data_IF_541402945345
#
_entry.id   IF_541402945345
#
_cell.length_a   1.000
_cell.length_b   1.000
_cell.length_c   1.000
_cell.angle_alpha   90.00
_cell.angle_beta   90.00
_cell.angle_gamma   90.00
#
_symmetry.space_group_name_H-M   'P 1'
#
loop_
_entity.id
_entity.type
_entity.pdbx_description
1 polymer ?
#
# COMPACT_ATOMS: atom_id res chain seq x y z
N UNK A 1 -5.82 -6.43 -16.07
CA UNK A 1 -5.29 -5.87 -15.04
C UNK A 1 -4.66 -4.07 -15.32
N UNK A 2 -3.84 -4.78 -15.92
CA UNK A 2 -2.35 -3.15 -16.14
C UNK A 2 -3.62 -2.00 -16.89
N UNK A 3 -4.71 -2.22 -17.43
CA UNK A 3 -4.76 -1.25 -17.84
C UNK A 3 -6.39 -0.48 -17.12
N UNK A 4 -6.33 -1.13 -16.06
CA UNK A 4 -7.49 -0.71 -14.96
C UNK A 4 -7.31 -0.18 -13.40
N UNK A 5 -6.17 -1.34 -13.05
CA UNK A 5 -5.53 -1.05 -12.12
C UNK A 5 -3.92 -0.98 -12.09
N UNK A 6 -3.08 -0.28 -12.46
CA UNK A 6 -1.94 -0.05 -12.67
C UNK A 6 -0.96 -0.26 -11.46
N UNK A 7 -1.31 0.53 -10.11
CA UNK A 7 -1.16 0.47 -9.32
C UNK A 7 -0.04 -1.73 -8.74
N UNK A 8 -1.09 -2.19 -9.12
CA UNK A 8 -1.15 -3.78 -9.20
C UNK A 8 0.27 -4.26 -9.74
N UNK A 9 0.15 -3.62 -11.31
CA UNK A 9 1.25 -3.75 -12.09
C UNK A 9 2.45 -3.46 -11.60
N UNK A 10 2.98 -2.27 -10.96
CA UNK A 10 4.00 -1.69 -10.41
C UNK A 10 4.40 -2.40 -9.43
N UNK A 11 3.64 -2.66 -8.57
CA UNK A 11 4.11 -3.49 -7.24
C UNK A 11 4.56 -5.01 -7.75
N UNK A 12 3.78 -5.57 -8.25
CA UNK A 12 4.04 -7.00 -9.10
C UNK A 12 5.58 -7.08 -9.50
N UNK A 13 6.25 -6.15 -9.49
CA UNK A 13 7.77 -6.00 -10.55
C UNK A 13 8.89 -5.98 -8.86
N UNK A 14 8.45 -5.47 -8.28
CA UNK A 14 9.18 -6.18 -6.61
C UNK A 14 8.83 -7.08 -6.24
N UNK A 15 7.87 -7.91 -6.36
CA UNK A 15 7.54 -9.16 -5.57
C UNK A 15 8.39 -9.96 -6.20
N UNK A 16 9.46 -10.61 -5.26
CA UNK A 16 10.30 -11.69 -5.35
C UNK A 16 10.73 -12.32 -7.06
N UNK A 17 11.08 -13.44 -7.26
CA UNK A 17 11.63 -13.64 -8.53
C UNK A 17 10.58 -14.52 -9.36
N UNK A 18 10.87 -14.33 -10.81
CA UNK A 18 9.81 -14.80 -11.62
C UNK A 18 9.16 -16.61 -11.21
N UNK A 19 9.94 -17.15 -10.44
CA UNK A 19 9.63 -18.50 -10.51
C UNK A 19 8.50 -18.60 -9.06
N UNK A 20 9.11 -17.76 -8.29
CA UNK A 20 7.78 -17.52 -6.77
C UNK A 20 6.22 -16.72 -7.56
N UNK A 21 6.51 -15.64 -8.61
CA UNK A 21 5.44 -15.06 -9.14
C UNK A 21 4.35 -16.04 -9.86
N UNK A 22 5.21 -16.82 -10.71
CA UNK A 22 4.45 -18.14 -11.50
C UNK A 22 3.89 -19.00 -10.41
N UNK A 23 4.13 -18.96 -9.28
CA UNK A 23 3.00 -19.75 -8.09
C UNK A 23 2.13 -19.01 -7.03
N UNK A 24 2.70 -18.10 -6.99
CA UNK A 24 2.68 -17.00 -5.64
C UNK A 24 0.67 -16.62 -6.41
N UNK A 25 -0.44 -16.35 -5.41
CA UNK A 25 -0.92 -15.60 -6.01
C UNK A 25 -1.83 -14.58 -5.13
N UNK A 26 -2.44 -13.74 -5.92
CA UNK A 26 -2.75 -12.15 -4.98
C UNK A 26 -3.54 -12.50 -3.62
N UNK A 27 -4.52 -13.52 -3.73
CA UNK A 27 -5.00 -14.59 -2.97
C UNK A 27 -4.48 -14.48 -1.61
N UNK A 28 -3.74 -15.38 -1.95
CA UNK A 28 -2.35 -16.37 -1.09
C UNK A 28 -1.37 -14.61 -0.22
N UNK A 29 -1.05 -14.03 -0.82
CA UNK A 29 -0.53 -12.90 0.23
C UNK A 29 -1.52 -12.08 0.46
N UNK A 30 -2.60 -11.56 0.46
CA UNK A 30 -3.60 -11.13 1.43
C UNK A 30 -3.80 -11.97 2.59
N UNK A 31 -4.03 -12.93 2.08
CA UNK A 31 -4.54 -14.18 3.32
C UNK A 31 -3.41 -14.47 4.46
N UNK A 32 -1.88 -14.41 3.79
CA UNK A 32 -1.23 -14.49 4.66
C UNK A 32 -0.53 -13.12 5.18
N UNK A 33 -1.22 -11.81 4.61
CA UNK A 33 -0.87 -10.68 5.43
C UNK A 33 0.58 -10.20 5.88
N UNK A 34 1.57 -10.60 5.58
CA UNK A 34 2.76 -10.59 5.79
C UNK A 34 2.97 -8.60 5.64
N UNK A 35 3.29 -8.61 7.05
CA UNK A 35 3.25 -6.65 6.95
C UNK A 35 3.93 -6.24 6.03
N UNK A 36 5.23 -6.71 5.48
CA UNK A 36 6.11 -6.40 4.23
C UNK A 36 5.83 -6.52 2.89
N UNK A 37 4.38 -7.59 2.60
CA UNK A 37 4.15 -7.83 1.28
C UNK A 37 3.59 -6.62 0.81
N UNK A 38 3.61 -6.67 -0.89
CA UNK A 38 3.07 -5.65 -0.89
C UNK A 38 1.66 -5.36 -1.86
N UNK A 39 1.30 -6.29 -1.88
CA UNK A 39 -0.04 -6.61 -2.20
C UNK A 39 -1.19 -6.58 -1.29
N UNK A 40 -1.13 -6.59 0.16
CA UNK A 40 -1.76 -6.26 1.23
C UNK A 40 -1.68 -4.39 1.11
N UNK A 41 -1.10 -3.91 0.73
CA UNK A 41 -0.55 -2.55 0.89
C UNK A 41 -1.55 -1.77 -0.48
N UNK A 42 -1.50 -2.82 -1.44
CA UNK A 42 -2.18 -2.19 -2.86
C UNK A 42 -3.49 -2.36 -2.67
N UNK A 43 -4.32 -3.37 -1.54
CA UNK A 43 -5.49 -3.26 -1.65
C UNK A 43 -5.97 -2.39 -0.36
N UNK A 44 -5.07 -1.98 -0.23
CA UNK A 44 -5.52 -0.90 1.21
C UNK A 44 -4.94 0.38 0.46
N UNK A 45 -4.49 0.89 -0.15
CA UNK A 45 -4.18 2.01 -0.77
C UNK A 45 -5.70 2.16 -1.55
N UNK A 46 -5.85 0.63 -2.77
CA UNK A 46 -7.11 1.15 -3.55
C UNK A 46 -8.45 0.40 -3.16
N UNK A 47 -8.56 1.04 -1.61
CA UNK A 47 -9.70 0.64 -0.93
C UNK A 47 -10.10 -0.48 -1.79
N UNK A 48 -9.89 -1.58 -1.61
CA UNK A 48 -10.65 -2.76 -1.94
C UNK A 48 -11.46 -3.61 -0.84
N UNK A 49 -12.85 -4.58 -1.87
CA UNK A 49 -13.35 -5.60 -0.87
C UNK A 49 -12.96 -6.60 -1.19
N UNK A 50 -12.62 -7.29 0.13
CA UNK A 50 -12.42 -8.61 -0.55
C UNK A 50 -13.92 -9.95 -0.10
N UNK A 51 -13.86 -10.75 -0.91
CA UNK A 51 -14.91 -11.37 -1.09
C UNK A 51 -14.59 -12.89 -0.21
N UNK A 52 -14.99 -13.27 0.95
CA UNK A 52 -14.68 -14.52 1.84
C UNK A 52 -16.21 -15.42 1.64
N UNK A 53 -15.74 -16.86 1.16
CA UNK A 53 -16.73 -17.72 0.73
C UNK A 53 -16.25 -18.41 2.05
N UNK A 54 -17.59 -19.20 2.61
CA UNK A 54 -18.01 -20.28 3.44
C UNK A 54 -18.93 -21.34 3.19
N UNK A 55 -19.57 -22.25 3.60
CA UNK A 55 -20.18 -22.84 3.70
C UNK A 55 -21.66 -22.03 3.75
N UNK A 56 -21.69 -21.33 4.69
CA UNK A 56 -23.33 -20.84 5.04
C UNK A 56 -23.32 -19.90 4.21
N UNK A 57 -22.27 -19.37 3.03
CA UNK A 57 -22.57 -18.07 2.27
C UNK A 57 -20.95 -17.05 1.83
N UNK A 58 -21.11 -16.07 1.02
CA UNK A 58 -20.35 -15.29 0.97
C UNK A 58 -20.78 -14.17 1.81
N UNK A 59 -19.59 -13.19 2.22
CA UNK A 59 -19.38 -12.15 2.55
C UNK A 59 -18.37 -11.06 2.50
N UNK A 60 -18.12 -10.11 2.25
CA UNK A 60 -17.47 -8.97 1.66
C UNK A 60 -16.94 -8.16 3.09
N UNK A 61 -15.67 -7.55 2.97
CA UNK A 61 -14.88 -7.30 4.04
C UNK A 61 -14.01 -5.98 3.08
N UNK A 62 -14.11 -4.96 4.27
CA UNK A 62 -13.11 -3.90 2.99
C UNK A 62 -11.50 -4.19 3.69
N UNK A 63 -10.77 -3.64 2.58
CA UNK A 63 -9.59 -3.77 3.23
C UNK A 63 -9.05 -2.83 4.56
N UNK A 64 -9.31 -2.05 4.60
CA UNK A 64 -9.28 -1.42 5.92
C UNK A 64 -9.58 -1.83 6.59
N UNK A 65 -10.55 -3.05 6.63
CA UNK A 65 -11.03 -4.01 8.19
C UNK A 65 -10.66 -5.28 7.73
N UNK A 66 -9.72 -5.58 7.18
CA UNK A 66 -9.40 -6.98 6.51
C UNK A 66 -8.07 -7.32 7.60
N UNK A 67 -7.19 -6.03 7.05
CA UNK A 67 -5.69 -6.90 8.13
C UNK A 67 -5.92 -6.53 9.66
N UNK A 68 -5.54 -7.41 10.46
CA UNK A 68 -5.98 -7.10 11.93
C UNK A 68 -4.46 -6.77 12.49
N UNK A 69 -2.99 -7.35 11.93
CA UNK A 69 -2.26 -7.71 12.74
C UNK A 69 -0.77 -8.48 12.34
N UNK A 70 0.04 -8.73 12.99
CA UNK A 70 1.29 -9.76 12.37
C UNK A 70 0.74 -11.08 11.90
N UNK A 71 0.48 -11.42 10.47
CA UNK A 71 -0.14 -12.69 9.79
C UNK A 71 -1.61 -12.76 10.39
N UNK A 72 -2.05 -11.73 10.88
CA UNK A 72 -3.79 -11.74 11.25
C UNK A 72 -4.62 -11.00 10.37
N UNK A 73 -5.53 -11.67 10.09
CA UNK A 73 -6.50 -11.27 9.06
C UNK A 73 -7.90 -11.77 9.66
N UNK A 74 -9.44 -10.87 9.08
CA UNK A 74 -10.48 -10.87 9.36
C UNK A 74 -10.80 -12.56 8.36
N UNK A 75 -10.47 -13.43 8.40
CA UNK A 75 -10.83 -14.49 7.67
C UNK A 75 -10.90 -14.68 9.17
N UNK A 76 -12.21 -16.15 8.99
CA UNK A 76 -12.63 -17.08 10.25
C UNK A 76 -12.58 -18.25 9.42
N UNK A 77 -12.30 -19.37 10.69
CA UNK A 77 -12.12 -20.53 10.29
C UNK A 77 -13.27 -20.92 9.16
N UNK A 78 -12.99 -21.72 8.24
CA UNK A 78 -13.31 -22.03 7.17
C UNK A 78 -14.19 -21.15 6.13
N UNK A 79 -13.83 -20.00 5.96
CA UNK A 79 -13.58 -19.08 5.28
C UNK A 79 -12.60 -19.36 3.80
N UNK A 80 -12.56 -18.82 2.93
CA UNK A 80 -11.87 -18.62 1.50
C UNK A 80 -11.98 -17.77 1.14
N UNK A 81 -10.83 -16.64 1.02
CA UNK A 81 -10.39 -15.64 -0.08
C UNK A 81 -10.79 -16.03 -1.77
N UNK A 82 -12.10 -15.78 -2.14
CA UNK A 82 -12.24 -16.01 -3.39
C UNK A 82 -12.21 -15.25 -4.62
N UNK A 83 -12.48 -13.84 -4.22
CA UNK A 83 -12.50 -12.78 -5.15
C UNK A 83 -11.62 -11.14 -4.48
N UNK A 84 -11.26 -10.69 -4.75
CA UNK A 84 -11.01 -9.39 -4.59
C UNK A 84 -11.14 -8.31 -5.95
N UNK A 85 -12.18 -7.58 -5.32
CA UNK A 85 -13.00 -6.31 -5.80
C UNK A 85 -12.54 -4.86 -5.38
N UNK A 86 -11.53 -4.79 -7.32
CA UNK A 86 -11.10 -3.05 -6.79
C UNK A 86 -12.17 -2.00 -7.26
N UNK A 87 -11.76 -0.52 -6.58
CA UNK A 87 -12.98 -0.03 -7.37
C UNK A 87 -12.90 0.69 -8.73
N UNK A 88 -13.68 0.91 -9.25
CA UNK A 88 -13.34 1.35 -10.65
C UNK A 88 -12.49 2.70 -10.47
N UNK A 89 -10.97 2.22 -11.75
CA UNK A 89 -10.65 3.35 -11.68
C UNK A 89 -11.04 4.72 -12.59
N UNK A 90 -10.65 6.57 -12.26
CA UNK A 90 -11.28 7.10 -13.10
C UNK A 90 -10.62 7.66 -14.24
N UNK A 91 -10.70 8.30 -15.30
CA UNK A 91 -9.91 8.95 -15.88
C UNK A 91 -8.63 9.45 -15.24
N UNK A 92 -8.52 10.77 -13.98
CA UNK A 92 -8.04 11.56 -13.22
C UNK A 92 -7.19 10.34 -12.69
N UNK A 93 -7.51 9.11 -11.85
CA UNK A 93 -6.45 7.73 -10.84
C UNK A 93 -5.34 8.19 -11.77
N UNK A 94 -4.58 8.30 -10.37
CA UNK A 94 -3.29 8.53 -10.35
C UNK A 94 -2.62 7.50 -9.33
N UNK A 95 -1.45 7.15 -9.48
CA UNK A 95 -0.94 6.25 -8.30
C UNK A 95 0.31 6.10 -8.62
N UNK A 96 1.41 5.76 -7.31
CA UNK A 96 2.71 5.26 -7.50
C UNK A 96 3.30 4.31 -6.34
N UNK A 97 4.08 3.45 -6.67
CA UNK A 97 4.89 2.66 -6.11
C UNK A 97 6.03 2.92 -5.99
N UNK A 98 6.62 2.56 -4.47
CA UNK A 98 8.04 1.77 -4.66
C UNK A 98 8.28 1.77 -2.85
N UNK A 99 9.32 0.88 -3.20
CA UNK A 99 9.82 -0.01 -2.14
C UNK A 99 11.43 0.29 -1.86
N UNK A 100 11.95 0.00 -0.44
CA UNK A 100 13.58 -0.10 -0.24
C UNK A 100 13.55 -1.60 0.50
N UNK A 101 14.27 -2.51 -0.48
CA UNK A 101 14.94 -3.87 0.31
C UNK A 101 16.43 -4.09 -0.26
N UNK A 102 16.87 -4.69 0.95
CA UNK A 102 18.22 -5.12 0.54
C UNK A 102 18.76 -5.41 -0.37
N UNK A 103 17.87 -6.07 -1.62
CA UNK A 103 18.56 -7.22 -2.47
C UNK A 103 17.00 -6.83 -3.42
N UNK A 104 17.10 -6.60 -4.51
CA UNK A 104 16.01 -6.83 -5.29
C UNK A 104 15.22 -8.23 -5.39
N UNK A 105 13.59 -8.17 -4.60
CA UNK A 105 13.01 -9.29 -4.53
C UNK A 105 12.65 -9.54 -3.16
N UNK A 106 13.71 -9.36 -2.43
CA UNK A 106 13.63 -9.38 -0.63
C UNK A 106 12.50 -8.49 -0.25
N UNK A 107 11.68 -9.16 1.06
CA UNK A 107 10.79 -8.17 1.36
C UNK A 107 11.80 -6.77 1.71
N UNK A 108 10.25 -5.87 1.55
CA UNK A 108 10.65 -4.62 1.78
C UNK A 108 11.26 -4.01 3.27
N UNK A 109 12.00 -3.23 3.96
CA UNK A 109 12.52 -2.55 4.68
C UNK A 109 11.23 -1.26 5.00
N UNK A 110 11.14 -0.46 3.96
CA UNK A 110 10.03 -0.13 4.12
C UNK A 110 9.33 -0.11 2.50
N UNK A 111 8.36 0.07 2.04
CA UNK A 111 7.46 0.75 0.92
C UNK A 111 6.08 1.28 0.92
N UNK A 112 5.91 2.16 0.03
CA UNK A 112 4.71 2.91 -0.03
C UNK A 112 4.03 2.88 -1.46
N UNK A 113 2.47 2.68 -1.29
CA UNK A 113 1.69 2.29 -1.90
C UNK A 113 0.71 3.38 -2.11
N UNK A 114 0.72 4.71 -3.05
CA UNK A 114 0.02 5.53 -3.49
C UNK A 114 -1.28 5.22 -4.47
N UNK A 115 -2.52 5.93 -3.58
CA UNK A 115 -3.85 6.13 -4.80
C UNK A 115 -4.57 7.32 -4.55
N UNK A 116 -4.59 8.12 -5.60
CA UNK A 116 -5.16 9.30 -5.60
C UNK A 116 -6.12 9.88 -6.95
N UNK A 117 -6.95 10.57 -6.74
CA UNK A 117 -7.59 11.48 -8.18
C UNK A 117 -6.82 13.23 -8.19
N UNK A 118 -6.91 12.92 -9.34
CA UNK A 118 -6.34 14.29 -9.46
C UNK A 118 -7.32 15.11 -10.47
N UNK A 119 -7.95 16.08 -9.44
CA UNK A 119 -8.87 16.95 -9.79
C UNK A 119 -7.99 18.38 -9.95
N UNK A 120 -7.43 18.77 -10.98
CA UNK A 120 -6.82 20.14 -11.63
C UNK A 120 -5.28 19.99 -11.16
N UNK A 121 -5.10 20.59 -10.20
CA UNK A 121 -3.84 20.78 -10.05
C UNK A 121 -3.50 20.03 -8.82
N UNK A 122 -4.89 20.07 -7.31
CA UNK A 122 -4.78 19.14 -6.12
C UNK A 122 -5.14 17.65 -6.38
N UNK A 123 -4.93 16.78 -5.39
CA UNK A 123 -5.12 15.74 -4.83
C UNK A 123 -6.12 15.15 -4.22
N UNK A 124 -7.31 14.39 -4.65
CA UNK A 124 -7.86 14.01 -3.83
C UNK A 124 -8.50 12.36 -3.38
N UNK A 125 -9.23 11.98 -2.78
CA UNK A 125 -9.51 10.72 -2.35
C UNK A 125 -7.84 9.92 -2.20
N UNK A 126 -7.40 10.85 -1.40
CA UNK A 126 -5.47 10.54 -1.10
C UNK A 126 -5.34 9.61 -0.05
N UNK A 127 -4.69 8.15 -0.56
CA UNK A 127 -4.78 7.00 0.14
C UNK A 127 -2.96 6.94 -0.09
N UNK A 128 -2.36 6.47 1.15
CA UNK A 128 -1.18 6.45 1.52
C UNK A 128 -0.63 5.70 2.13
N UNK A 129 -0.75 4.18 1.87
CA UNK A 129 -0.46 2.85 2.28
C UNK A 129 0.89 2.26 2.32
N UNK A 130 1.39 2.27 3.48
CA UNK A 130 2.77 1.73 3.99
C UNK A 130 2.77 0.26 4.35
N UNK A 131 3.93 -0.10 4.18
CA UNK A 131 4.32 -1.51 4.16
C UNK A 131 5.86 -1.36 5.13
N UNK A 132 5.75 -2.90 5.35
CA UNK A 132 7.62 -2.85 5.71
C UNK A 132 7.92 -2.21 7.56
N UNK A 133 6.62 -1.21 7.72
CA UNK A 133 7.01 -0.50 8.65
C UNK A 133 5.87 -0.23 9.94
N UNK A 134 5.05 -1.27 9.92
CA UNK A 134 4.29 -1.66 11.09
C UNK A 134 3.82 -3.25 11.17
N UNK A 135 2.84 -4.13 11.95
CA UNK A 135 2.87 -5.00 12.26
C UNK A 135 1.46 -5.59 11.02
N UNK A 136 1.23 -4.66 10.39
CA UNK A 136 0.50 -4.79 9.02
C UNK A 136 0.64 -3.94 7.87
N UNK A 137 0.57 -3.84 7.15
CA UNK A 137 -0.11 -2.30 5.93
C UNK A 137 -1.04 -1.15 6.60
N UNK A 138 -0.15 -0.13 6.79
CA UNK A 138 -0.58 0.82 7.47
C UNK A 138 -1.46 2.06 6.55
N UNK A 139 -2.24 3.28 6.96
CA UNK A 139 -2.61 4.13 5.90
C UNK A 139 -1.65 5.39 7.23
N UNK A 140 -1.16 5.99 6.30
CA UNK A 140 -0.70 7.38 6.88
C UNK A 140 -2.01 8.66 6.82
N UNK A 141 -2.49 8.19 8.22
CA UNK A 141 -3.69 9.10 8.04
C UNK A 141 -3.40 10.97 8.39
N UNK A 142 -2.47 10.72 8.93
CA UNK A 142 -1.85 12.21 9.29
C UNK A 142 -1.15 13.03 8.16
N UNK A 143 -0.56 12.31 7.02
CA UNK A 143 -0.14 12.57 5.77
C UNK A 143 -1.26 12.39 4.65
N UNK A 144 -2.29 12.02 4.79
CA UNK A 144 -3.34 11.88 3.98
C UNK A 144 -4.01 13.15 4.03
N UNK A 145 -4.49 13.68 5.18
CA UNK A 145 -4.79 15.03 5.84
C UNK A 145 -4.16 16.13 5.08
N UNK A 146 -2.54 15.78 5.28
CA UNK A 146 -1.86 16.85 4.76
C UNK A 146 -1.97 17.39 2.97
N UNK A 147 -2.68 16.16 2.12
CA UNK A 147 -2.34 16.22 0.72
C UNK A 147 -3.88 16.61 0.66
N UNK A 148 -4.82 15.95 1.07
CA UNK A 148 -6.20 16.38 0.73
C UNK A 148 -6.74 17.82 0.02
N UNK A 149 -7.27 17.40 -0.52
CA UNK A 149 -7.82 18.91 -1.72
C UNK A 149 -6.59 20.02 -1.92
N UNK A 150 -5.12 19.51 -1.53
CA UNK A 150 -4.02 20.29 -2.14
C UNK A 150 -3.23 20.18 -3.45
N UNK A 151 -2.94 21.15 -3.69
CA UNK A 151 -1.40 20.93 -4.98
C UNK A 151 -0.09 20.31 -4.29
N UNK A 152 0.64 19.99 -5.02
CA UNK A 152 1.51 19.19 -4.40
C UNK A 152 3.06 20.04 -4.46
N UNK A 153 2.70 21.06 -3.56
CA UNK A 153 4.55 22.13 -3.59
C UNK A 153 5.29 21.59 -3.20
N UNK A 154 6.65 21.84 -2.95
CA UNK A 154 7.46 21.45 -1.89
C UNK A 154 7.18 21.35 -0.82
N UNK A 155 6.39 22.83 0.09
CA UNK A 155 6.25 22.91 1.46
C UNK A 155 4.94 21.62 1.87
N UNK A 156 4.03 21.57 0.64
CA UNK A 156 3.05 20.29 0.96
C UNK A 156 3.90 18.59 1.29
N UNK A 157 4.48 18.62 -0.03
CA UNK A 157 5.41 17.39 0.42
C UNK A 157 6.12 17.57 1.34
N UNK A 158 7.02 18.13 1.98
CA UNK A 158 7.67 18.48 3.25
C UNK A 158 7.10 18.12 4.13
N UNK A 159 5.83 18.53 4.44
CA UNK A 159 4.94 18.76 5.26
C UNK A 159 4.07 17.53 5.60
N UNK A 160 3.85 16.73 4.46
CA UNK A 160 3.36 15.40 4.22
C UNK A 160 4.37 14.45 4.73
N UNK A 161 5.41 14.40 4.58
CA UNK A 161 7.01 13.65 5.14
C UNK A 161 6.86 13.60 6.52
N UNK A 162 6.82 14.60 6.78
CA UNK A 162 7.07 14.57 8.45
C UNK A 162 6.03 14.60 8.99
N UNK A 163 4.44 14.38 8.59
CA UNK A 163 2.90 13.63 9.43
C UNK A 163 2.82 12.30 9.33
N UNK A 164 3.99 11.77 7.87
CA UNK A 164 4.14 9.93 7.73
C UNK A 164 5.20 9.81 8.77
N UNK A 165 6.22 10.49 8.92
CA UNK A 165 7.81 10.17 9.53
C UNK A 165 7.26 10.19 11.10
N UNK A 166 6.30 11.13 11.76
CA UNK A 166 5.36 11.38 13.26
C UNK A 166 4.62 10.05 13.49
N UNK A 167 4.04 9.95 12.53
CA UNK A 167 2.59 8.62 12.81
C UNK A 167 2.90 7.44 12.43
N UNK A 168 4.21 7.04 11.77
CA UNK A 168 4.95 5.65 11.92
C UNK A 168 5.65 4.81 12.52
N UNK A 169 5.29 3.98 12.91
CA UNK A 169 5.71 3.05 14.76
C UNK A 169 6.61 1.61 14.00
N UNK A 170 7.70 1.24 13.38
CA UNK A 170 7.89 0.35 12.80
C UNK A 170 8.96 -0.35 14.02
N UNK A 171 8.54 -1.85 14.01
CA UNK A 171 9.20 -2.54 15.14
C UNK A 171 11.03 -2.18 15.14
N UNK A 172 11.37 -2.45 16.19
CA UNK A 172 12.80 -2.78 16.57
C UNK A 172 13.28 -4.05 15.54
N UNK A 173 14.07 -4.26 14.65
CA UNK A 173 15.15 -5.13 14.28
C UNK A 173 16.66 -4.90 14.10
N UNK A 174 17.43 -5.54 14.77
CA UNK A 174 18.60 -5.86 14.61
C UNK A 174 19.22 -5.43 12.99
N UNK A 175 18.66 -5.78 12.33
CA UNK A 175 19.30 -5.48 10.36
C UNK A 175 18.63 -4.76 10.20
N UNK A 176 17.74 -4.31 10.73
CA UNK A 176 17.20 -2.45 10.34
C UNK A 176 15.95 -1.69 11.20
N UNK A 177 16.63 -1.21 11.83
CA UNK A 177 16.79 -0.27 13.29
C UNK A 177 14.57 0.51 12.86
N UNK A 178 14.50 0.84 14.02
CA UNK A 178 12.52 1.72 13.43
C UNK A 178 12.87 2.67 13.10
N UNK A 179 14.54 3.17 13.32
CA UNK A 179 14.56 4.84 12.85
C UNK A 179 15.00 4.91 11.54
N UNK A 180 15.44 3.60 11.43
CA UNK A 180 15.99 3.17 9.84
C UNK A 180 14.67 3.55 9.22
N UNK A 181 13.79 2.36 9.14
CA UNK A 181 12.73 2.22 8.42
C UNK A 181 11.95 3.61 8.24
N UNK A 182 11.90 4.34 9.76
CA UNK A 182 10.90 5.53 9.87
C UNK A 182 11.70 6.61 8.62
N UNK A 183 13.05 6.81 8.54
CA UNK A 183 13.76 7.55 7.69
C UNK A 183 13.48 7.04 5.92
N UNK A 184 13.44 5.79 5.55
CA UNK A 184 13.14 5.06 4.50
C UNK A 184 12.26 5.78 4.29
N UNK A 185 11.08 5.42 5.18
CA UNK A 185 9.37 6.11 4.70
C UNK A 185 9.31 7.43 4.25
N UNK A 186 10.09 8.07 4.88
CA UNK A 186 9.71 10.07 4.72
C UNK A 186 10.73 9.77 3.46
N UNK A 187 11.50 9.22 2.88
CA UNK A 187 12.51 9.12 1.78
C UNK A 187 11.32 8.63 0.31
N UNK A 188 10.70 7.95 0.64
CA UNK A 188 9.59 7.19 -0.52
C UNK A 188 8.87 7.99 -0.45
N UNK A 189 7.64 8.78 -0.04
CA UNK A 189 6.66 9.16 0.27
C UNK A 189 7.26 10.76 -0.70
N UNK A 190 8.71 11.51 -0.27
CA UNK A 190 8.90 12.42 -1.06
C UNK A 190 9.23 12.44 -1.90
N UNK A 191 9.83 11.39 -2.72
CA UNK A 191 9.98 10.89 -4.30
C UNK A 191 8.89 10.11 -4.62
N UNK A 192 8.02 10.07 -4.30
CA UNK A 192 7.09 9.16 -4.96
C UNK A 192 5.68 10.06 -5.18
N UNK A 193 5.90 11.54 -4.02
CA UNK A 193 5.31 12.72 -4.54
C UNK A 193 5.45 13.61 -5.68
N UNK A 194 7.08 13.76 -5.39
CA UNK A 194 7.61 14.45 -6.33
C UNK A 194 7.75 14.11 -8.23
N UNK A 195 7.46 12.16 -8.43
CA UNK A 195 6.80 11.54 -9.21
C UNK A 195 5.43 12.05 -9.70
N UNK A 196 4.53 11.46 -8.74
CA UNK A 196 2.86 12.21 -9.17
C UNK A 196 2.83 13.29 -8.86
N UNK A 197 3.90 14.82 -8.93
CA UNK A 197 3.68 16.13 -9.48
C UNK A 197 4.11 16.24 -10.95
N UNK A 198 5.64 15.14 -11.53
CA UNK A 198 5.88 15.41 -12.43
C UNK A 198 4.77 14.88 -13.68
N UNK A 199 3.38 14.36 -13.19
CA UNK A 199 2.82 13.53 -13.86
C UNK A 199 3.63 11.84 -14.71
N UNK A 200 4.39 11.08 -13.82
CA UNK A 200 4.75 9.95 -13.76
C UNK A 200 4.52 8.99 -13.19
N UNK A 201 4.16 7.77 -13.88
CA UNK A 201 3.32 6.71 -12.52
C UNK A 201 4.54 6.07 -12.55
#
# INVERSE_FOLDING_TARGET
IARRVPLLRDAACHIAHPAIRNRGTIGGSLALSDPAAEMPACALALGAELELSAAEGVRRVSADDFFLGLYETALRPTEILTAIRFPKTSANHVHAFDEIARRRGDFALAGLAISAVRDAETLRAVRLAYFGVADRPVLAVSAMAVLEGQQLTDDRIAQAKEAAMAELDPPEDPAAPAVYRRHLSGVLIARLLERLRAGLS
#
